data_IF_102138363789
#
_entry.id   IF_102138363789
#
_cell.length_a   1.000
_cell.length_b   1.000
_cell.length_c   1.000
_cell.angle_alpha   90.00
_cell.angle_beta   90.00
_cell.angle_gamma   90.00
#
_symmetry.space_group_name_H-M   'P 1'
#
loop_
_entity.id
_entity.type
_entity.pdbx_description
1 polymer ?
#
# COMPACT_ATOMS: atom_id res chain seq x y z
N UNK A 1 8.02 2.12 2.01
CA UNK A 1 7.59 2.24 3.73
C UNK A 1 6.46 0.70 4.02
N UNK A 2 7.07 0.06 4.54
CA UNK A 2 5.98 -0.92 4.49
C UNK A 2 4.53 -0.75 4.52
N UNK A 3 3.50 -1.54 4.12
CA UNK A 3 2.00 -1.57 4.46
C UNK A 3 1.76 -2.97 4.12
N UNK A 4 0.26 -2.70 4.71
CA UNK A 4 -0.95 -4.18 4.41
C UNK A 4 -1.83 -3.31 3.17
N UNK A 5 -1.95 -4.37 2.37
CA UNK A 5 -3.84 -3.33 1.70
C UNK A 5 -4.50 -4.40 1.46
N UNK A 6 -5.55 -4.36 1.20
CA UNK A 6 -7.19 -4.96 0.58
C UNK A 6 -7.79 -4.22 -0.41
N UNK A 7 -8.63 -5.12 -1.19
CA UNK A 7 -9.82 -4.15 -2.34
C UNK A 7 -10.93 -4.31 -1.57
N UNK A 8 -11.42 -2.61 -1.84
CA UNK A 8 -13.08 -2.90 -1.45
C UNK A 8 -13.88 -4.27 -2.10
N UNK A 9 -14.09 -4.68 -1.38
CA UNK A 9 -15.23 -5.99 -1.38
C UNK A 9 -16.46 -5.51 -1.61
N UNK A 10 -17.26 -6.11 -2.86
CA UNK A 10 -18.75 -5.41 -2.31
C UNK A 10 -19.67 -6.20 -1.59
N UNK A 11 -19.04 -7.59 -1.47
CA UNK A 11 -19.75 -8.43 -0.31
C UNK A 11 -19.44 -7.68 1.20
N UNK A 12 -20.24 -7.25 1.90
CA UNK A 12 -19.83 -6.31 3.19
C UNK A 12 -19.49 -7.19 4.08
N UNK A 13 -20.04 -8.74 4.48
CA UNK A 13 -19.54 -9.74 4.94
C UNK A 13 -18.43 -9.89 5.22
N UNK A 14 -17.95 -10.15 3.89
CA UNK A 14 -16.04 -10.57 3.70
C UNK A 14 -15.36 -9.34 3.59
N UNK A 15 -15.66 -8.12 2.86
CA UNK A 15 -15.15 -6.88 3.35
C UNK A 15 -14.76 -6.33 4.65
N UNK A 16 -15.80 -6.40 5.78
CA UNK A 16 -15.83 -6.56 6.98
C UNK A 16 -14.68 -7.43 8.10
N UNK A 17 -14.66 -8.69 7.37
CA UNK A 17 -13.82 -9.63 8.17
C UNK A 17 -12.37 -9.70 7.62
N UNK A 18 -12.39 -8.68 6.06
CA UNK A 18 -10.98 -8.38 5.78
C UNK A 18 -10.30 -7.08 6.30
N UNK A 19 -11.17 -6.49 6.46
CA UNK A 19 -10.66 -4.91 7.16
C UNK A 19 -10.36 -5.56 8.35
N UNK A 20 -11.15 -6.45 9.36
CA UNK A 20 -10.67 -6.42 10.41
C UNK A 20 -9.08 -7.68 10.98
N UNK A 21 -9.01 -7.90 10.05
CA UNK A 21 -7.90 -9.08 9.57
C UNK A 21 -6.76 -7.85 9.06
N UNK A 22 -6.86 -7.08 7.97
CA UNK A 22 -5.61 -6.08 7.94
C UNK A 22 -5.71 -5.07 9.08
N UNK A 23 -6.76 -4.86 9.64
CA UNK A 23 -6.02 -3.99 11.26
C UNK A 23 -5.88 -4.85 12.37
N UNK A 24 -5.65 -6.37 12.34
CA UNK A 24 -5.16 -7.38 13.26
C UNK A 24 -3.47 -7.48 12.53
N UNK A 25 -3.18 -6.79 11.51
CA UNK A 25 -2.14 -7.48 10.96
C UNK A 25 -0.68 -6.37 11.88
N UNK A 26 -1.68 -4.74 11.82
CA UNK A 26 -0.79 -3.64 12.51
C UNK A 26 0.90 -3.39 11.58
N UNK A 27 0.31 -3.58 10.70
CA UNK A 27 1.24 -2.96 9.67
C UNK A 27 1.38 -1.25 9.81
N UNK A 28 2.31 -0.66 9.62
CA UNK A 28 2.29 0.93 9.77
C UNK A 28 1.53 1.76 8.70
N UNK A 29 0.96 1.59 7.69
CA UNK A 29 0.19 1.66 6.85
C UNK A 29 -0.90 0.43 6.27
N UNK A 30 -2.16 0.87 6.31
CA UNK A 30 -3.21 -0.18 5.79
C UNK A 30 -3.79 1.14 4.64
N UNK A 31 -4.04 0.16 3.49
CA UNK A 31 -4.54 0.42 2.20
C UNK A 31 -5.52 -0.20 2.18
N UNK A 32 -6.38 0.29 1.66
CA UNK A 32 -7.93 -0.16 0.84
C UNK A 32 -7.86 0.28 -0.71
N UNK A 33 -7.84 -0.30 -1.85
CA UNK A 33 -7.50 -0.12 -2.48
C UNK A 33 -8.69 -0.14 -3.73
N UNK A 34 -9.47 0.66 -4.31
CA UNK A 34 -10.82 0.68 -4.67
C UNK A 34 -10.17 0.70 -6.63
N UNK A 35 -10.81 -0.24 -7.61
CA UNK A 35 -10.61 0.03 -8.99
C UNK A 35 -9.00 -0.28 -9.33
N UNK A 36 -8.34 -1.28 -8.59
CA UNK A 36 -6.96 -1.98 -9.10
C UNK A 36 -7.77 -3.71 -8.55
N UNK A 37 -7.43 -4.37 -9.83
CA UNK A 37 -7.76 -5.96 -10.08
C UNK A 37 -7.96 -6.07 -11.23
N UNK A 38 -8.15 -7.37 -11.96
CA UNK A 38 -8.69 -7.70 -13.03
C UNK A 38 -8.50 -8.87 -12.51
N UNK A 39 -9.38 -10.12 -13.60
CA UNK A 39 -9.77 -11.62 -13.91
C UNK A 39 -8.27 -11.90 -14.02
N UNK A 40 -7.78 -12.78 -13.01
CA UNK A 40 -6.39 -13.70 -13.40
C UNK A 40 -5.19 -13.62 -12.37
N UNK A 41 -5.88 -12.52 -11.30
CA UNK A 41 -4.45 -12.17 -10.62
C UNK A 41 -4.92 -13.07 -9.14
N UNK A 42 -4.04 -13.45 -8.51
CA UNK A 42 -3.92 -14.17 -7.20
C UNK A 42 -5.41 -13.46 -6.14
N UNK A 43 -5.07 -12.32 -6.51
CA UNK A 43 -5.78 -11.45 -5.30
C UNK A 43 -7.59 -11.51 -5.36
N UNK A 44 -7.28 -11.30 -6.68
CA UNK A 44 -9.06 -10.96 -7.04
C UNK A 44 -9.59 -12.95 -7.34
N UNK A 45 -9.18 -13.78 -7.77
CA UNK A 45 -9.70 -15.15 -7.37
C UNK A 45 -9.47 -15.71 -6.60
N UNK A 46 -8.95 -15.36 -5.50
CA UNK A 46 -9.03 -15.75 -3.81
C UNK A 46 -10.44 -14.82 -3.04
N UNK A 47 -10.46 -13.83 -3.76
CA UNK A 47 -11.33 -12.77 -3.09
C UNK A 47 -12.95 -13.10 -3.73
N UNK A 48 -13.04 -13.77 -4.94
CA UNK A 48 -14.28 -13.96 -5.69
C UNK A 48 -14.73 -15.71 -4.99
N UNK A 49 -13.78 -16.35 -4.34
CA UNK A 49 -14.15 -17.65 -3.44
C UNK A 49 -14.99 -16.97 -2.16
N UNK A 50 -14.88 -15.69 -1.69
CA UNK A 50 -15.31 -15.40 -0.62
C UNK A 50 -14.65 -15.24 0.15
N UNK A 51 -13.41 -15.57 -0.18
CA UNK A 51 -12.25 -15.36 1.41
C UNK A 51 -11.32 -14.22 1.07
N UNK A 52 -10.36 -14.03 2.48
CA UNK A 52 -9.72 -12.87 2.88
C UNK A 52 -8.36 -12.71 2.15
N UNK A 53 -8.21 -12.31 1.50
CA UNK A 53 -6.92 -11.88 0.60
C UNK A 53 -6.39 -10.45 1.55
N UNK A 54 -5.19 -10.70 1.58
CA UNK A 54 -4.49 -9.13 1.95
C UNK A 54 -2.93 -9.56 1.87
N UNK A 55 -2.55 -8.12 0.98
CA UNK A 55 -1.21 -7.97 0.20
C UNK A 55 -0.48 -7.29 0.99
N UNK A 56 0.79 -8.16 1.40
CA UNK A 56 1.62 -7.19 2.36
C UNK A 56 2.95 -6.68 1.16
N UNK A 57 3.50 -5.21 1.56
CA UNK A 57 4.46 -4.97 0.70
C UNK A 57 5.44 -4.63 1.66
N UNK A 58 6.48 -5.37 1.87
CA UNK A 58 7.29 -4.83 3.10
C UNK A 58 8.81 -4.31 2.85
N UNK A 59 9.64 -4.40 1.64
CA UNK A 59 10.63 -3.73 1.36
C UNK A 59 10.36 -3.23 -0.58
N UNK A 60 11.31 -2.60 -0.61
CA UNK A 60 11.38 -1.97 -2.13
C UNK A 60 12.64 -2.21 -2.74
N UNK A 61 12.49 -2.71 -3.54
CA UNK A 61 14.12 -3.26 -5.05
C UNK A 61 14.58 -4.40 -4.82
N UNK A 62 14.34 -5.42 -4.18
CA UNK A 62 13.87 -6.73 -3.81
C UNK A 62 15.56 -6.55 -2.67
N UNK A 63 15.12 -5.27 -1.74
CA UNK A 63 16.49 -5.58 -0.73
C UNK A 63 15.52 -6.50 0.67
N UNK A 64 16.44 -6.83 1.33
CA UNK A 64 15.78 -7.24 2.80
C UNK A 64 15.86 -6.23 4.25
N UNK A 65 15.08 -5.80 4.51
CA UNK A 65 14.85 -4.98 5.68
C UNK A 65 14.83 -5.70 6.94
N UNK A 66 15.54 -5.58 8.31
CA UNK A 66 15.46 -5.99 9.38
C UNK A 66 14.58 -5.56 10.33
N UNK A 67 13.72 -4.24 9.81
CA UNK A 67 12.85 -3.67 10.33
C UNK A 67 11.17 -4.05 9.90
N UNK A 68 11.39 -4.51 8.70
CA UNK A 68 10.43 -5.17 7.79
C UNK A 68 10.10 -6.30 8.13
N UNK A 69 10.83 -7.33 8.06
CA UNK A 69 11.17 -9.30 9.11
C UNK A 69 10.41 -8.35 9.93
N UNK A 70 10.51 -7.58 10.68
CA UNK A 70 9.69 -7.81 12.49
C UNK A 70 8.53 -7.47 12.06
N UNK A 71 7.81 -6.61 11.28
CA UNK A 71 6.83 -6.19 10.89
C UNK A 71 5.91 -7.46 10.38
N UNK A 72 6.59 -8.23 9.31
CA UNK A 72 5.59 -9.20 8.83
C UNK A 72 6.07 -9.99 9.95
N UNK A 73 6.81 -10.69 10.72
CA UNK A 73 6.74 -11.88 11.53
C UNK A 73 5.57 -11.25 12.66
N UNK A 74 5.26 -10.23 13.34
CA UNK A 74 4.53 -9.69 14.06
C UNK A 74 2.67 -9.32 13.58
N UNK A 75 3.01 -9.22 12.21
CA UNK A 75 1.70 -9.22 11.56
C UNK A 75 1.64 -10.89 11.17
N UNK A 76 1.78 -11.57 10.61
CA UNK A 76 1.56 -13.12 10.73
C UNK A 76 1.03 -13.53 11.99
N UNK A 77 1.80 -13.25 13.34
CA UNK A 77 1.41 -13.39 14.42
C UNK A 77 0.22 -13.22 14.91
N UNK A 78 -0.16 -12.17 15.08
CA UNK A 78 -0.77 -11.42 15.15
C UNK A 78 -2.51 -11.77 14.07
N UNK A 79 -2.10 -12.31 12.89
CA UNK A 79 -3.16 -12.67 12.00
C UNK A 79 -4.01 -14.71 12.55
N UNK A 80 -2.78 -15.17 13.17
CA UNK A 80 -3.08 -16.24 13.57
C UNK A 80 -3.97 -16.47 15.37
N UNK A 81 -3.60 -15.45 15.57
CA UNK A 81 -4.11 -14.86 16.76
C UNK A 81 -5.76 -14.53 16.37
N UNK A 82 -5.82 -13.71 15.19
CA UNK A 82 -7.00 -13.12 15.02
C UNK A 82 -7.76 -14.05 14.53
N UNK A 83 -7.53 -15.14 14.30
CA UNK A 83 -8.14 -16.34 13.26
C UNK A 83 -8.27 -17.33 14.39
N UNK A 84 -7.64 -17.45 15.46
CA UNK A 84 -7.97 -18.40 16.65
C UNK A 84 -7.25 -19.44 16.52
N UNK A 85 -6.20 -19.65 15.43
CA UNK A 85 -5.23 -20.48 15.24
C UNK A 85 -4.29 -20.56 16.24
N UNK A 86 -3.62 -19.62 17.06
CA UNK A 86 -2.76 -19.72 18.00
C UNK A 86 -3.24 -18.85 19.57
N UNK A 87 -2.90 -19.14 20.41
CA UNK A 87 -3.34 -18.47 21.73
C UNK A 87 -2.69 -17.18 21.80
N UNK A 88 -2.92 -16.32 22.59
CA UNK A 88 -1.97 -15.04 23.06
C UNK A 88 -3.48 -14.05 22.29
N UNK A 89 -2.44 -12.68 22.57
CA UNK A 89 -3.18 -11.49 22.29
C UNK A 89 -2.75 -10.67 20.97
N UNK A 90 -3.44 -9.74 19.98
CA UNK A 90 -3.05 -8.77 19.13
C UNK A 90 -1.84 -8.05 19.69
N UNK A 91 -0.56 -7.75 19.29
CA UNK A 91 0.53 -6.80 19.36
C UNK A 91 0.16 -5.53 18.82
N UNK A 92 -0.60 -4.57 19.06
CA UNK A 92 -0.33 -3.35 18.49
C UNK A 92 0.89 -2.66 18.24
N UNK A 93 0.71 -1.76 17.62
CA UNK A 93 1.81 -0.81 17.42
C UNK A 93 2.38 -0.24 18.60
N UNK A 94 1.26 0.66 19.56
CA UNK A 94 0.94 0.93 20.38
C UNK A 94 1.54 0.80 21.84
N UNK A 95 1.23 -0.73 21.85
CA UNK A 95 1.52 -1.60 22.74
C UNK A 95 3.38 -2.13 22.81
N UNK A 96 3.76 -1.85 21.54
CA UNK A 96 5.57 -1.64 21.21
C UNK A 96 5.86 -0.20 21.30
N UNK A 97 5.81 0.72 21.51
CA UNK A 97 5.70 2.08 21.23
C UNK A 97 5.65 2.63 20.02
N UNK A 98 4.99 2.58 19.24
CA UNK A 98 5.16 2.66 17.64
C UNK A 98 3.86 3.68 17.65
N UNK A 99 4.17 4.63 16.94
CA UNK A 99 2.91 5.03 16.39
C UNK A 99 1.49 4.47 16.10
N UNK A 100 0.65 4.46 16.25
CA UNK A 100 -0.82 3.72 15.55
C UNK A 100 -0.68 3.56 13.85
N UNK A 101 -1.48 2.55 13.47
CA UNK A 101 -1.60 2.67 11.90
C UNK A 101 -2.12 3.59 11.49
N UNK A 102 -1.31 3.91 10.04
CA UNK A 102 -2.43 5.02 9.27
C UNK A 102 -3.25 4.02 8.20
N UNK A 103 -4.26 4.62 8.73
CA UNK A 103 -5.03 3.96 7.37
C UNK A 103 -5.69 5.43 6.07
N UNK A 104 -5.10 4.64 4.71
CA UNK A 104 -5.53 5.72 3.33
C UNK A 104 -6.50 4.69 2.50
N UNK A 105 -6.99 5.50 1.67
CA UNK A 105 -7.79 5.04 0.62
C UNK A 105 -7.47 5.41 -0.66
N UNK A 106 -7.14 4.63 -1.60
CA UNK A 106 -7.38 4.81 -2.84
C UNK A 106 -8.52 4.49 -4.26
N UNK A 107 -9.50 5.64 -3.67
CA UNK A 107 -11.04 5.44 -4.50
C UNK A 107 -10.97 5.34 -5.86
N UNK A 108 -10.15 6.00 -6.44
CA UNK A 108 -9.84 6.20 -8.12
C UNK A 108 -8.39 6.31 -8.57
N UNK A 109 -8.83 5.91 -9.91
CA UNK A 109 -7.10 6.20 -10.95
C UNK A 109 -6.90 7.44 -10.75
N UNK A 110 -7.39 8.30 -10.71
CA UNK A 110 -7.00 9.83 -10.05
C UNK A 110 -5.91 9.73 -9.02
N UNK A 111 -5.66 8.96 -8.34
CA UNK A 111 -4.97 9.00 -6.97
C UNK A 111 -3.09 8.30 -7.97
N UNK A 112 -3.36 7.91 -8.86
CA UNK A 112 -2.42 7.01 -10.08
C UNK A 112 -1.59 8.34 -10.86
N UNK A 113 -0.32 8.44 -10.62
CA UNK A 113 -0.01 9.48 -11.72
C UNK A 113 1.26 9.16 -12.49
N UNK A 114 0.62 8.63 -13.66
CA UNK A 114 1.42 7.66 -14.34
C UNK A 114 2.62 8.58 -15.51
N UNK A 115 3.45 7.85 -15.52
CA UNK A 115 4.30 8.10 -16.79
C UNK A 115 4.27 8.94 -17.95
N UNK A 116 4.75 9.86 -18.58
CA UNK A 116 4.00 10.65 -19.31
C UNK A 116 5.02 9.72 -20.85
N UNK A 117 6.07 9.48 -20.40
CA UNK A 117 7.27 8.72 -21.71
C UNK A 117 8.63 8.10 -20.67
N UNK A 118 8.95 7.19 -21.62
CA UNK A 118 9.76 6.24 -20.84
C UNK A 118 11.29 7.39 -20.83
N UNK A 119 12.12 7.18 -19.46
CA UNK A 119 12.89 7.66 -18.87
C UNK A 119 13.52 7.40 -17.49
N UNK A 120 13.97 8.30 -16.69
CA UNK A 120 14.25 8.07 -15.65
C UNK A 120 13.74 9.17 -14.52
N UNK A 121 12.95 8.51 -13.68
CA UNK A 121 11.82 9.22 -12.80
C UNK A 121 12.90 10.26 -11.74
N UNK A 122 12.93 11.59 -11.64
CA UNK A 122 13.26 12.06 -10.11
C UNK A 122 12.42 12.66 -9.60
N UNK A 123 12.11 11.94 -8.14
CA UNK A 123 11.01 12.83 -7.31
C UNK A 123 11.32 13.84 -6.91
N UNK A 124 10.50 14.61 -6.32
CA UNK A 124 10.45 15.93 -5.87
C UNK A 124 9.95 15.53 -4.17
N UNK A 125 9.22 14.46 -3.65
CA UNK A 125 8.83 14.44 -2.69
C UNK A 125 9.54 12.36 -1.70
N UNK A 126 9.31 12.58 -0.96
CA UNK A 126 9.95 11.12 0.12
C UNK A 126 8.57 10.49 0.32
N UNK A 127 8.32 8.93 0.33
CA UNK A 127 7.43 8.05 0.79
C UNK A 127 6.95 9.08 1.60
N UNK A 128 5.49 8.94 2.08
CA UNK A 128 4.92 9.65 3.54
C UNK A 128 4.47 11.27 3.36
N UNK A 129 5.16 11.76 2.41
CA UNK A 129 5.14 13.18 2.39
C UNK A 129 3.68 13.63 2.09
N UNK A 130 2.98 14.70 2.26
CA UNK A 130 1.90 15.18 1.90
C UNK A 130 1.91 16.25 0.24
N UNK A 131 0.91 16.09 -0.74
CA UNK A 131 1.01 16.84 -1.99
C UNK A 131 -0.20 17.18 -1.71
N UNK A 132 -0.54 18.58 -2.47
CA UNK A 132 -1.58 18.88 -3.33
C UNK A 132 -2.11 18.68 -4.72
N UNK A 133 -3.34 18.56 -4.80
CA UNK A 133 -3.63 18.14 -6.83
C UNK A 133 -2.85 19.11 -7.26
N UNK A 134 -2.42 19.19 -8.33
CA UNK A 134 -1.76 19.99 -9.37
C UNK A 134 -0.24 20.47 -8.88
N UNK A 135 0.40 19.82 -7.58
CA UNK A 135 1.61 19.87 -7.39
C UNK A 135 2.72 19.22 -8.62
N UNK A 136 3.96 19.84 -8.43
CA UNK A 136 4.40 18.74 -9.19
C UNK A 136 4.98 17.78 -8.39
N UNK A 137 4.71 16.62 -8.81
CA UNK A 137 5.76 15.14 -8.08
C UNK A 137 7.39 15.13 -8.21
N UNK A 138 7.14 15.06 -9.44
CA UNK A 138 8.63 14.87 -10.32
C UNK A 138 8.62 15.38 -11.70
N UNK A 139 9.81 14.43 -12.16
CA UNK A 139 10.25 14.76 -13.73
C UNK A 139 10.94 13.26 -14.38
N UNK A 140 10.56 13.31 -15.45
CA UNK A 140 11.42 11.91 -16.26
C UNK A 140 12.32 13.02 -16.87
N UNK A 141 13.55 12.61 -17.15
CA UNK A 141 14.55 12.49 -18.17
C UNK A 141 14.68 11.83 -19.17
N UNK A 142 14.36 12.32 -20.29
CA UNK A 142 14.77 11.11 -21.68
C UNK A 142 15.93 10.91 -21.59
N UNK A 143 16.00 9.24 -21.89
CA UNK A 143 17.59 9.03 -21.95
C UNK A 143 17.66 9.15 -23.32
N UNK A 144 16.74 8.91 -24.63
CA UNK A 144 17.07 9.31 -26.27
C UNK A 144 17.53 10.95 -26.46
N UNK A 145 17.13 12.17 -25.23
CA UNK A 145 17.29 12.96 -25.41
C UNK A 145 17.71 13.59 -24.56
N UNK A 146 18.90 13.34 -24.19
CA UNK A 146 19.97 13.77 -22.73
C UNK A 146 19.92 15.10 -22.18
N UNK A 147 19.93 16.30 -23.42
CA UNK A 147 19.73 17.61 -23.20
C UNK A 147 18.35 18.29 -23.25
N UNK A 148 17.71 17.41 -23.46
CA UNK A 148 16.09 17.61 -23.73
C UNK A 148 15.30 18.02 -22.34
N UNK A 149 14.71 19.56 -22.34
CA UNK A 149 13.78 19.48 -21.14
C UNK A 149 12.70 18.80 -20.56
N UNK A 150 13.36 17.71 -19.19
CA UNK A 150 12.38 16.92 -18.59
C UNK A 150 11.16 16.97 -19.15
N UNK A 151 10.32 16.10 -19.31
CA UNK A 151 8.65 15.84 -18.77
C UNK A 151 8.22 15.93 -17.20
N UNK A 152 7.52 16.70 -16.89
CA UNK A 152 7.05 17.10 -15.56
C UNK A 152 5.69 16.17 -15.14
N UNK A 153 6.09 15.93 -14.35
CA UNK A 153 4.40 14.61 -13.84
C UNK A 153 4.06 15.67 -12.70
N UNK A 154 2.56 15.78 -12.34
CA UNK A 154 1.64 16.52 -11.78
C UNK A 154 0.64 15.58 -10.64
N UNK A 155 0.66 15.75 -9.85
CA UNK A 155 -0.15 14.98 -8.28
C UNK A 155 -2.10 15.36 -9.50
N UNK A 156 -2.87 14.67 -10.02
CA UNK A 156 -4.06 15.04 -10.20
C UNK A 156 -5.09 15.00 -8.73
N UNK A 157 -4.81 14.47 -7.70
CA UNK A 157 -5.06 15.03 -6.27
C UNK A 157 -4.21 15.09 -5.44
N UNK A 158 -5.25 15.67 -4.41
CA UNK A 158 -4.45 15.74 -2.89
C UNK A 158 -4.30 14.64 -1.96
N UNK A 159 -2.98 14.09 -1.15
CA UNK A 159 -3.07 12.72 -0.69
C UNK A 159 -1.32 12.79 -0.19
N UNK A 160 -1.29 11.52 0.50
CA UNK A 160 0.09 11.11 0.54
C UNK A 160 0.62 10.33 -0.62
N UNK A 161 2.12 10.50 -0.47
CA UNK A 161 3.05 9.77 -1.46
C UNK A 161 3.21 8.51 -0.81
N UNK A 162 3.03 7.47 -1.42
CA UNK A 162 3.12 6.04 -1.37
C UNK A 162 3.59 5.60 -1.68
#
# INVERSE_FOLDING_TARGET
MPYISMHYLEDERQRAATLAAMQAFQAPVSIIIKEIGGEGLMDYEVESMGKIFLCAEMAGAGMFSPSALKIAETGIRNLLVHFGLRPGEIQTRESQGQPPPITMEIPAMDCYSLAPSSGIFEPFFELGDWINSSEQLGQIHSLEHVFGKPSLITAQRSGRII
#
